data_IF_541518882859
#
_entry.id   IF_541518882859
#
_cell.length_a   1.000
_cell.length_b   1.000
_cell.length_c   1.000
_cell.angle_alpha   90.00
_cell.angle_beta   90.00
_cell.angle_gamma   90.00
#
_symmetry.space_group_name_H-M   'P 1'
#
loop_
_entity.id
_entity.type
_entity.pdbx_description
1 polymer ?
#
# COMPACT_ATOMS: atom_id res chain seq x y z
N UNK A 1 -26.55 -0.14 42.50
CA UNK A 1 -26.69 -0.45 40.96
C UNK A 1 -26.57 1.21 40.50
N UNK A 2 -25.92 1.76 39.49
CA UNK A 2 -26.05 2.98 38.63
C UNK A 2 -27.07 3.45 38.13
N UNK A 3 -27.57 4.58 37.58
CA UNK A 3 -28.83 4.80 37.15
C UNK A 3 -28.87 4.33 35.79
N UNK A 4 -27.78 3.84 34.82
CA UNK A 4 -27.87 3.44 33.92
C UNK A 4 -28.42 2.25 33.60
N UNK A 5 -27.69 1.49 34.91
CA UNK A 5 -28.27 0.04 34.95
C UNK A 5 -29.62 -0.29 35.02
N UNK A 6 -29.81 0.67 36.37
CA UNK A 6 -31.27 0.59 36.41
C UNK A 6 -32.23 0.79 35.80
N UNK A 7 -32.05 1.65 34.77
CA UNK A 7 -32.74 2.44 33.81
C UNK A 7 -33.19 0.80 32.96
N UNK A 8 -31.63 1.14 32.11
CA UNK A 8 -32.02 -0.59 31.12
C UNK A 8 -32.39 -1.27 31.69
N UNK A 9 -32.27 -2.10 32.58
CA UNK A 9 -33.09 -3.14 33.81
C UNK A 9 -34.66 -3.20 33.54
N UNK A 10 -34.93 -1.44 34.02
CA UNK A 10 -36.34 -1.70 34.22
C UNK A 10 -37.07 -1.23 32.65
N UNK A 11 -36.73 -0.59 31.58
CA UNK A 11 -36.84 -0.90 30.71
C UNK A 11 -37.21 -1.88 29.64
N UNK A 12 -36.18 -3.00 29.80
CA UNK A 12 -36.36 -4.07 29.77
C UNK A 12 -36.93 -5.13 30.31
N UNK A 13 -37.54 -5.24 31.90
CA UNK A 13 -38.17 -6.24 31.86
C UNK A 13 -39.43 -5.42 31.41
N UNK A 14 -40.04 -4.35 31.32
CA UNK A 14 -41.12 -4.21 30.37
C UNK A 14 -41.30 -4.06 29.37
N UNK A 15 -40.09 -5.04 28.57
CA UNK A 15 -39.52 -5.08 26.99
C UNK A 15 -40.06 -4.32 26.18
N UNK A 16 -40.28 -2.51 26.66
CA UNK A 16 -40.36 -1.65 25.65
C UNK A 16 -38.93 -1.10 24.60
N UNK A 17 -39.62 -0.33 23.95
CA UNK A 17 -37.90 0.31 23.23
C UNK A 17 -37.59 1.28 23.75
N UNK A 18 -36.36 1.68 23.64
CA UNK A 18 -35.52 3.20 24.00
C UNK A 18 -36.74 4.17 23.61
N UNK A 19 -37.18 4.69 22.04
CA UNK A 19 -38.02 5.36 21.71
C UNK A 19 -39.63 4.93 22.32
N UNK A 20 -40.23 3.93 22.16
CA UNK A 20 -41.51 3.94 23.52
C UNK A 20 -41.08 4.36 24.72
N UNK A 21 -40.61 4.17 25.75
CA UNK A 21 -40.12 4.79 26.64
C UNK A 21 -39.84 6.68 26.57
N UNK A 22 -39.01 6.90 25.71
CA UNK A 22 -38.65 8.48 25.31
C UNK A 22 -40.18 8.73 25.13
N UNK A 23 -40.95 8.22 24.07
CA UNK A 23 -42.28 8.52 23.55
C UNK A 23 -43.09 8.78 25.12
N UNK A 24 -42.99 8.09 26.13
CA UNK A 24 -44.25 8.10 27.56
C UNK A 24 -43.39 9.25 28.49
N UNK A 25 -42.46 9.61 28.48
CA UNK A 25 -42.04 10.44 29.05
C UNK A 25 -41.81 11.75 29.02
N UNK A 26 -42.06 11.87 27.20
CA UNK A 26 -41.85 13.05 26.04
C UNK A 26 -40.31 13.47 26.15
N UNK A 27 -39.53 12.53 26.19
CA UNK A 27 -38.13 13.29 25.85
C UNK A 27 -37.50 12.33 24.84
N UNK A 28 -36.27 12.87 23.86
CA UNK A 28 -36.23 12.49 22.55
C UNK A 28 -35.26 10.98 23.16
N UNK A 29 -35.60 10.35 22.06
CA UNK A 29 -34.78 8.59 22.21
C UNK A 29 -33.89 8.68 22.41
N UNK A 30 -32.46 9.80 21.76
CA UNK A 30 -31.20 10.14 21.88
C UNK A 30 -30.90 10.64 23.41
N UNK A 31 -32.34 11.09 23.87
CA UNK A 31 -31.72 11.30 25.70
C UNK A 31 -31.65 10.07 26.58
N UNK A 32 -32.81 9.36 26.13
CA UNK A 32 -32.90 7.75 26.69
C UNK A 32 -31.74 7.10 26.76
N UNK A 33 -30.61 7.04 25.63
CA UNK A 33 -30.08 6.08 25.19
C UNK A 33 -28.54 7.31 25.99
N UNK A 34 -28.47 7.85 26.09
CA UNK A 34 -27.50 9.08 26.77
C UNK A 34 -27.78 8.33 28.28
N UNK A 35 -28.73 8.25 28.80
CA UNK A 35 -29.02 7.81 30.42
C UNK A 35 -28.51 6.51 30.42
N UNK A 36 -28.83 5.27 29.41
CA UNK A 36 -28.75 4.18 29.37
C UNK A 36 -27.11 4.11 29.40
N UNK A 37 -26.19 4.31 28.63
CA UNK A 37 -24.82 4.33 28.20
C UNK A 37 -24.14 5.57 29.68
N UNK A 38 -24.87 5.92 30.62
CA UNK A 38 -24.25 6.96 31.05
C UNK A 38 -23.00 7.79 30.66
N UNK A 39 -23.60 8.06 29.58
CA UNK A 39 -23.15 9.57 29.09
C UNK A 39 -24.24 10.61 29.33
N UNK A 40 -25.11 10.76 29.86
CA UNK A 40 -26.01 11.87 30.83
C UNK A 40 -26.69 11.55 31.82
N UNK A 41 -26.96 12.19 32.48
CA UNK A 41 -27.98 11.99 33.65
C UNK A 41 -29.38 12.85 33.39
N UNK A 42 -30.44 12.27 33.92
CA UNK A 42 -31.82 12.94 33.52
C UNK A 42 -32.19 13.86 34.82
N UNK A 43 -32.34 15.60 34.31
CA UNK A 43 -32.83 16.96 34.94
C UNK A 43 -33.99 16.20 35.97
N UNK A 44 -34.07 16.51 37.41
CA UNK A 44 -35.47 16.03 38.17
C UNK A 44 -36.60 15.89 37.88
N UNK A 45 -36.95 16.95 36.63
CA UNK A 45 -38.21 16.74 35.67
C UNK A 45 -38.34 15.01 35.08
N UNK A 46 -37.34 14.99 34.52
CA UNK A 46 -37.02 13.38 34.00
C UNK A 46 -36.85 12.50 34.88
N UNK A 47 -36.34 12.54 36.29
CA UNK A 47 -36.23 11.67 36.90
C UNK A 47 -37.41 11.59 37.55
N UNK A 48 -38.42 12.15 38.15
CA UNK A 48 -39.58 11.98 38.84
C UNK A 48 -40.89 11.62 37.53
N UNK A 49 -40.78 11.66 36.29
CA UNK A 49 -41.07 11.10 35.19
C UNK A 49 -40.84 9.90 34.66
N UNK A 50 -39.68 9.13 35.26
CA UNK A 50 -39.11 7.48 35.39
C UNK A 50 -39.85 6.85 36.25
N UNK A 51 -39.57 8.11 37.39
CA UNK A 51 -40.18 6.96 39.03
C UNK A 51 -41.72 7.00 38.43
N UNK A 52 -41.97 7.95 38.03
CA UNK A 52 -43.84 7.26 38.08
C UNK A 52 -44.24 7.14 37.05
N UNK A 53 -43.53 6.64 35.51
CA UNK A 53 -44.04 5.78 34.55
C UNK A 53 -42.98 4.08 35.42
N UNK A 54 -42.47 4.13 35.69
CA UNK A 54 -41.91 2.37 36.33
C UNK A 54 -42.74 2.16 37.21
N UNK A 55 -43.11 3.51 38.28
CA UNK A 55 -43.95 3.00 39.71
C UNK A 55 -42.85 2.21 40.95
N UNK A 56 -42.32 3.31 40.69
CA UNK A 56 -40.67 2.58 41.83
C UNK A 56 -40.60 4.03 42.95
N UNK A 57 -40.16 4.18 43.83
CA UNK A 57 -39.96 5.03 45.03
C UNK A 57 -39.25 6.23 44.38
N UNK A 58 -39.43 7.59 45.07
CA UNK A 58 -38.75 8.64 44.90
C UNK A 58 -37.24 8.96 45.03
N UNK A 59 -36.55 9.03 44.37
CA UNK A 59 -34.81 8.38 44.58
C UNK A 59 -34.59 7.09 43.96
N UNK A 60 -35.00 6.28 43.47
CA UNK A 60 -34.56 5.30 43.13
C UNK A 60 -33.91 5.23 41.75
N UNK A 61 -33.89 6.33 40.84
CA UNK A 61 -33.14 6.75 39.65
C UNK A 61 -31.87 7.59 40.22
N UNK A 62 -31.93 8.06 41.66
CA UNK A 62 -30.78 8.82 41.53
C UNK A 62 -29.16 7.93 41.57
N UNK A 63 -28.23 8.88 41.67
CA UNK A 63 -26.78 8.68 41.85
C UNK A 63 -26.03 9.30 42.58
N UNK A 64 -25.11 9.46 43.53
CA UNK A 64 -24.02 9.56 43.82
C UNK A 64 -22.94 10.30 43.16
N UNK A 65 -23.08 11.38 42.85
CA UNK A 65 -22.41 12.95 41.91
C UNK A 65 -22.05 12.23 40.12
N UNK A 66 -23.62 12.49 39.85
CA UNK A 66 -23.52 12.48 38.24
C UNK A 66 -22.62 13.01 37.36
N UNK A 67 -21.92 13.87 37.99
CA UNK A 67 -20.73 14.76 36.97
C UNK A 67 -19.52 13.85 37.25
N UNK A 68 -19.09 13.34 38.53
CA UNK A 68 -17.74 12.61 38.18
C UNK A 68 -17.69 11.73 37.29
N UNK A 69 -18.89 10.69 37.14
CA UNK A 69 -19.06 9.67 36.01
C UNK A 69 -18.89 9.80 34.87
N UNK A 70 -19.47 11.00 34.04
CA UNK A 70 -20.04 11.59 32.66
C UNK A 70 -18.14 12.30 32.48
N UNK A 71 -17.63 12.80 33.56
CA UNK A 71 -16.24 13.53 33.25
C UNK A 71 -15.38 12.37 32.98
N UNK A 72 -15.06 11.69 33.84
CA UNK A 72 -13.82 10.33 34.40
C UNK A 72 -14.41 9.52 32.85
N UNK A 73 -15.43 9.32 32.29
CA UNK A 73 -15.71 8.45 31.00
C UNK A 73 -15.51 9.11 30.01
N UNK A 74 -15.98 10.64 29.99
CA UNK A 74 -15.06 11.08 28.92
C UNK A 74 -13.65 11.28 28.47
N UNK A 75 -13.14 11.44 29.75
CA UNK A 75 -11.85 11.62 30.04
C UNK A 75 -11.53 10.26 29.15
N UNK A 76 -11.82 9.49 29.28
CA UNK A 76 -10.96 7.99 29.36
C UNK A 76 -11.97 7.68 27.95
N UNK A 77 -12.51 8.02 26.89
CA UNK A 77 -12.84 8.20 25.96
C UNK A 77 -11.91 8.98 24.83
N UNK A 78 -11.45 10.40 25.25
CA UNK A 78 -10.83 11.09 24.77
C UNK A 78 -9.10 10.26 24.75
N UNK A 79 -8.67 9.94 25.87
CA UNK A 79 -7.37 9.20 25.79
C UNK A 79 -7.12 8.02 24.98
N UNK A 80 -8.48 7.24 24.95
CA UNK A 80 -8.33 5.84 23.85
C UNK A 80 -8.44 6.69 22.55
N UNK A 81 -9.26 7.68 21.92
CA UNK A 81 -9.49 8.07 21.22
C UNK A 81 -7.42 8.73 20.64
N UNK A 82 -7.59 9.57 20.97
CA UNK A 82 -5.92 9.84 21.15
C UNK A 82 -4.54 8.50 20.99
N UNK A 83 -5.09 7.69 21.43
CA UNK A 83 -4.08 6.58 21.60
C UNK A 83 -4.18 5.96 19.99
N UNK A 84 -5.67 5.57 19.56
CA UNK A 84 -5.96 5.45 18.16
C UNK A 84 -5.44 5.99 17.25
N UNK A 85 -5.69 7.35 17.03
CA UNK A 85 -4.93 8.30 16.29
C UNK A 85 -3.71 8.32 15.88
N UNK A 86 -2.79 7.55 17.51
CA UNK A 86 -1.24 7.92 17.26
C UNK A 86 -1.07 6.34 16.45
N UNK A 87 -1.43 5.54 16.79
CA UNK A 87 -1.37 4.14 16.24
C UNK A 87 -1.42 4.19 14.60
N UNK A 88 -2.63 4.61 14.14
CA UNK A 88 -2.74 4.88 13.13
C UNK A 88 -1.76 5.86 12.47
N UNK A 89 -1.57 7.24 12.53
CA UNK A 89 -0.34 7.95 12.27
C UNK A 89 0.75 7.25 11.75
N UNK A 90 1.35 5.93 12.79
CA UNK A 90 2.05 5.53 12.96
C UNK A 90 2.09 4.30 11.44
N UNK A 91 0.84 3.80 11.39
CA UNK A 91 0.81 2.64 10.31
C UNK A 91 0.53 3.67 9.04
N UNK A 92 0.28 4.48 8.58
CA UNK A 92 0.49 5.10 7.37
C UNK A 92 1.58 5.73 7.43
N UNK A 93 2.54 6.29 8.37
CA UNK A 93 3.92 6.29 7.88
C UNK A 93 4.89 5.54 7.54
N UNK A 94 4.32 4.62 7.90
CA UNK A 94 4.95 3.26 7.47
C UNK A 94 4.66 2.20 6.44
N UNK A 95 3.40 2.54 5.83
CA UNK A 95 2.58 2.26 4.44
C UNK A 95 3.50 3.63 3.50
N UNK A 96 3.91 4.44 3.62
CA UNK A 96 4.75 5.91 3.06
C UNK A 96 6.08 5.41 2.87
N UNK A 97 6.79 4.77 4.28
CA UNK A 97 7.98 4.64 3.75
C UNK A 97 8.16 3.38 3.25
N UNK A 98 7.13 2.11 3.06
CA UNK A 98 7.18 1.22 2.11
C UNK A 98 7.12 1.66 0.56
N UNK A 99 6.21 2.61 0.39
CA UNK A 99 5.79 3.51 -0.71
C UNK A 99 6.87 3.77 -1.68
N UNK A 100 7.89 4.76 -0.86
CA UNK A 100 8.59 5.48 -1.17
C UNK A 100 9.76 4.23 -1.53
N UNK A 101 9.99 3.27 -0.69
CA UNK A 101 11.08 2.02 -0.42
C UNK A 101 10.62 1.60 -1.97
N UNK A 102 9.80 1.08 -2.54
CA UNK A 102 8.98 0.89 -3.43
C UNK A 102 9.27 1.47 -4.76
N UNK A 103 8.65 3.16 -4.76
CA UNK A 103 9.33 3.95 -5.80
C UNK A 103 10.88 3.90 -6.08
N UNK A 104 11.37 4.06 -4.62
CA UNK A 104 13.31 4.15 -5.00
C UNK A 104 13.64 2.75 -5.54
N UNK A 105 13.19 1.69 -5.13
CA UNK A 105 13.42 0.52 -6.14
C UNK A 105 13.39 0.65 -7.66
N UNK A 106 11.88 1.09 -8.05
CA UNK A 106 11.85 1.73 -9.46
C UNK A 106 12.64 3.15 -9.84
N UNK A 107 13.67 3.41 -8.64
CA UNK A 107 14.45 4.95 -9.05
C UNK A 107 15.89 4.22 -9.12
N UNK A 108 16.28 3.34 -8.24
CA UNK A 108 17.64 2.97 -8.54
C UNK A 108 18.19 2.33 -9.65
N UNK A 109 18.80 2.71 -10.52
CA UNK A 109 19.45 2.28 -11.69
C UNK A 109 20.93 2.07 -11.33
N UNK A 110 21.34 0.54 -10.76
CA UNK A 110 22.37 0.19 -10.58
C UNK A 110 23.36 0.42 -11.04
N UNK A 111 24.42 0.97 -10.65
CA UNK A 111 25.97 0.63 -11.41
C UNK A 111 26.29 -0.54 -11.38
N UNK A 112 26.49 -0.81 -12.72
CA UNK A 112 26.93 -1.90 -13.77
C UNK A 112 28.79 -2.03 -12.76
N UNK A 113 28.96 -2.99 -12.04
CA UNK A 113 30.01 -3.62 -11.64
C UNK A 113 29.55 -5.03 -12.95
N UNK A 114 30.20 -4.70 -14.31
CA UNK A 114 30.49 -5.59 -14.63
C UNK A 114 31.49 -6.51 -14.47
N UNK A 115 31.17 -6.70 -13.09
CA UNK A 115 32.38 -8.13 -12.34
C UNK A 115 32.23 -9.88 -13.17
N UNK A 116 33.29 -9.79 -13.36
CA UNK A 116 33.03 -11.59 -14.25
C UNK A 116 32.39 -12.56 -13.37
N UNK A 117 31.31 -12.66 -13.59
CA UNK A 117 30.23 -12.94 -12.35
C UNK A 117 28.53 -13.19 -12.54
N UNK A 118 28.81 -11.97 -13.06
CA UNK A 118 27.14 -11.15 -12.77
C UNK A 118 26.08 -11.63 -14.17
N UNK A 119 25.29 -12.41 -14.29
CA UNK A 119 24.27 -12.79 -15.11
C UNK A 119 23.12 -11.11 -15.27
N UNK A 120 23.59 -11.03 -16.14
CA UNK A 120 22.79 -9.51 -16.64
C UNK A 120 21.49 -10.27 -17.96
N UNK A 121 20.29 -9.83 -17.49
CA UNK A 121 19.51 -9.73 -17.72
C UNK A 121 18.64 -8.66 -18.69
N UNK A 122 19.00 -8.64 -19.50
CA UNK A 122 18.38 -7.09 -20.36
C UNK A 122 17.10 -6.79 -21.43
N UNK A 123 16.70 -5.86 -20.29
CA UNK A 123 15.10 -5.70 -21.31
C UNK A 123 15.28 -4.33 -22.72
N UNK A 124 14.59 -4.57 -23.88
CA UNK A 124 14.44 -2.92 -24.67
C UNK A 124 13.14 -3.07 -24.68
N UNK A 125 12.41 -2.03 -24.37
CA UNK A 125 11.15 -2.15 -24.58
C UNK A 125 10.41 -1.47 -26.02
N UNK A 126 11.19 -0.86 -27.04
CA UNK A 126 10.64 0.30 -27.97
C UNK A 126 11.33 -0.19 -29.47
N UNK A 127 10.70 -0.70 -30.68
CA UNK A 127 11.24 -0.95 -32.09
C UNK A 127 10.14 -0.29 -32.55
N UNK A 128 10.95 1.34 -32.81
CA UNK A 128 10.65 1.88 -33.94
C UNK A 128 9.84 1.44 -35.11
N UNK A 129 8.41 1.56 -35.93
CA UNK A 129 8.40 0.76 -37.16
C UNK A 129 7.80 1.91 -37.99
N UNK A 130 8.05 2.38 -39.24
CA UNK A 130 7.10 2.77 -39.96
C UNK A 130 5.96 3.02 -39.58
N UNK A 131 5.43 1.92 -39.21
CA UNK A 131 3.78 2.10 -38.27
C UNK A 131 3.55 2.25 -36.95
N UNK A 132 4.40 2.67 -36.23
CA UNK A 132 3.84 3.00 -34.75
C UNK A 132 5.23 2.20 -33.66
N UNK A 133 5.04 2.21 -32.23
CA UNK A 133 5.87 1.73 -31.67
C UNK A 133 5.26 0.48 -30.86
N UNK A 134 5.95 -0.40 -31.19
CA UNK A 134 5.69 -1.79 -30.80
C UNK A 134 6.47 -2.24 -29.62
N UNK A 135 6.07 -2.52 -28.14
CA UNK A 135 6.46 -3.14 -27.13
C UNK A 135 6.67 -4.68 -27.74
N UNK A 136 8.27 -4.70 -28.38
CA UNK A 136 8.99 -5.96 -28.48
C UNK A 136 9.33 -6.34 -27.02
N UNK A 137 9.52 -7.25 -26.25
CA UNK A 137 10.58 -7.55 -25.16
C UNK A 137 11.25 -8.50 -25.66
N UNK A 138 12.99 -7.70 -25.96
CA UNK A 138 13.45 -8.68 -26.14
C UNK A 138 14.92 -8.97 -25.08
N UNK A 139 15.02 -10.07 -24.78
CA UNK A 139 16.12 -10.64 -23.46
C UNK A 139 17.32 -10.63 -24.00
N UNK A 140 18.37 -9.83 -23.67
CA UNK A 140 19.60 -10.31 -23.39
C UNK A 140 20.34 -10.82 -22.15
N UNK A 141 21.27 -11.95 -22.25
CA UNK A 141 21.95 -12.73 -21.16
C UNK A 141 23.43 -12.82 -21.23
N UNK A 142 23.90 -12.23 -20.44
CA UNK A 142 25.93 -11.86 -20.74
C UNK A 142 26.31 -13.38 -19.49
N UNK A 143 26.61 -14.37 -19.84
CA UNK A 143 27.50 -15.37 -19.11
C UNK A 143 28.84 -15.56 -18.69
N UNK A 144 29.13 -15.77 -17.60
CA UNK A 144 30.37 -15.67 -16.64
C UNK A 144 31.37 -16.24 -17.83
N UNK A 145 30.88 -17.79 -18.43
CA UNK A 145 32.03 -18.40 -19.29
C UNK A 145 32.14 -17.76 -20.40
N UNK A 146 31.77 -16.38 -20.53
CA UNK A 146 31.90 -15.59 -21.50
C UNK A 146 31.28 -15.92 -23.16
N UNK A 147 29.90 -16.74 -22.78
CA UNK A 147 28.91 -16.62 -23.63
C UNK A 147 27.57 -15.74 -22.99
N UNK A 148 26.86 -15.68 -24.56
CA UNK A 148 25.60 -14.75 -24.63
C UNK A 148 24.44 -15.53 -25.04
N UNK A 149 23.37 -15.10 -24.46
CA UNK A 149 21.82 -15.38 -25.35
C UNK A 149 21.10 -14.57 -25.55
N UNK A 150 20.45 -14.17 -26.83
CA UNK A 150 19.88 -12.79 -27.40
C UNK A 150 18.10 -13.36 -27.83
N UNK A 151 17.02 -13.24 -27.40
CA UNK A 151 15.53 -13.81 -27.82
C UNK A 151 15.53 -12.11 -28.06
N UNK A 152 15.01 -12.69 -29.37
CA UNK A 152 13.84 -11.76 -30.28
C UNK A 152 12.76 -11.62 -29.73
N UNK A 153 12.34 -10.80 -28.42
CA UNK A 153 10.63 -11.42 -28.17
C UNK A 153 10.43 -12.29 -27.30
N UNK A 154 8.93 -11.78 -26.77
CA UNK A 154 8.33 -13.09 -25.29
C UNK A 154 8.25 -14.36 -25.93
N UNK A 155 8.12 -14.63 -27.07
CA UNK A 155 7.20 -15.91 -27.50
C UNK A 155 8.32 -16.32 -29.38
N UNK A 156 9.78 -15.83 -29.04
CA UNK A 156 10.01 -16.01 -30.50
C UNK A 156 10.49 -17.57 -29.49
N UNK A 157 10.99 -18.52 -30.77
CA UNK A 157 11.65 -19.43 -30.69
C UNK A 157 13.37 -19.27 -31.72
N UNK A 158 13.38 -18.52 -31.93
CA UNK A 158 15.08 -17.46 -32.65
C UNK A 158 15.62 -17.59 -31.21
N UNK A 159 16.51 -17.80 -30.55
CA UNK A 159 17.89 -17.43 -30.31
C UNK A 159 19.26 -17.35 -30.89
N UNK A 160 19.99 -16.04 -30.65
CA UNK A 160 21.12 -16.01 -30.71
C UNK A 160 22.20 -16.18 -29.72
N UNK A 161 23.48 -16.96 -30.20
CA UNK A 161 24.17 -17.09 -29.32
C UNK A 161 25.26 -16.72 -29.97
N UNK A 162 26.37 -16.84 -29.02
CA UNK A 162 27.97 -16.78 -29.06
C UNK A 162 28.80 -16.29 -27.67
N UNK A 163 29.85 -15.43 -28.17
CA UNK A 163 30.48 -15.27 -27.22
C UNK A 163 30.46 -13.54 -26.86
N UNK A 164 31.11 -13.07 -25.93
CA UNK A 164 31.31 -11.88 -25.50
C UNK A 164 32.43 -11.47 -25.02
N UNK A 165 32.81 -10.37 -25.28
CA UNK A 165 33.86 -9.47 -24.61
C UNK A 165 33.75 -8.27 -24.37
N UNK A 166 34.40 -7.71 -23.14
CA UNK A 166 34.58 -6.07 -23.11
C UNK A 166 35.92 -5.75 -24.16
N UNK A 167 35.70 -4.59 -24.23
CA UNK A 167 36.54 -3.66 -25.07
C UNK A 167 36.70 -2.28 -24.38
N UNK A 168 37.32 -1.86 -23.32
CA UNK A 168 36.88 -0.67 -22.67
C UNK A 168 35.67 -0.28 -22.14
N UNK A 169 35.14 0.47 -22.46
CA UNK A 169 33.32 1.01 -22.15
C UNK A 169 32.58 -0.01 -22.84
N UNK A 170 32.86 -0.76 -23.98
CA UNK A 170 32.22 -1.38 -24.95
C UNK A 170 32.35 -3.31 -24.83
N UNK A 171 31.06 -3.49 -25.19
CA UNK A 171 30.70 -5.04 -25.09
C UNK A 171 30.46 -5.33 -26.65
N UNK A 172 31.40 -6.61 -26.85
CA UNK A 172 31.46 -7.14 -28.46
C UNK A 172 30.98 -8.40 -28.27
N UNK A 173 29.35 -8.25 -28.98
CA UNK A 173 28.91 -9.76 -28.92
C UNK A 173 29.74 -10.42 -30.42
N UNK A 174 29.60 -12.14 -30.12
CA UNK A 174 30.04 -11.88 -31.44
C UNK A 174 29.32 -13.99 -31.84
N UNK A 175 28.79 -13.99 -32.82
CA UNK A 175 28.03 -15.06 -32.89
C UNK A 175 28.42 -15.85 -33.82
N UNK A 176 28.28 -17.27 -33.68
CA UNK A 176 28.82 -18.24 -34.57
C UNK A 176 29.50 -18.28 -35.87
N UNK A 177 28.75 -17.20 -36.65
CA UNK A 177 28.64 -16.37 -38.46
C UNK A 177 30.51 -15.64 -37.84
N UNK A 178 30.98 -15.43 -36.73
CA UNK A 178 31.56 -14.78 -36.56
C UNK A 178 31.46 -13.01 -36.68
N UNK A 179 29.96 -12.89 -36.77
CA UNK A 179 29.58 -10.97 -36.93
C UNK A 179 29.42 -10.87 -35.54
N UNK A 180 29.80 -9.19 -35.75
CA UNK A 180 30.25 -8.75 -33.92
C UNK A 180 29.13 -7.78 -34.20
N UNK A 181 28.62 -7.50 -32.91
CA UNK A 181 27.33 -6.46 -32.51
C UNK A 181 27.98 -5.87 -30.96
N UNK A 182 28.05 -4.38 -31.39
CA UNK A 182 28.62 -3.71 -30.50
C UNK A 182 27.67 -2.81 -29.29
N UNK A 183 27.95 -2.86 -28.03
CA UNK A 183 27.25 -2.45 -27.46
C UNK A 183 27.84 -1.29 -26.06
N UNK A 184 27.80 -0.28 -26.37
CA UNK A 184 28.37 0.77 -25.50
C UNK A 184 27.85 0.61 -23.89
N UNK A 185 28.75 0.67 -22.93
CA UNK A 185 28.03 1.34 -21.45
C UNK A 185 27.90 2.36 -21.22
N UNK A 186 26.61 3.02 -21.48
CA UNK A 186 26.34 4.32 -21.17
C UNK A 186 26.67 4.91 -19.90
N UNK A 187 26.79 5.78 -19.41
CA UNK A 187 26.86 6.76 -17.94
C UNK A 187 25.79 5.75 -16.93
N UNK A 188 24.81 5.80 -17.74
CA UNK A 188 23.21 5.11 -16.65
C UNK A 188 23.19 3.57 -16.65
N UNK A 189 24.46 3.41 -16.89
CA UNK A 189 24.90 1.66 -17.00
C UNK A 189 23.65 0.37 -17.43
N UNK A 190 23.12 1.32 -19.18
CA UNK A 190 22.80 0.98 -19.85
C UNK A 190 23.45 0.50 -20.76
N UNK A 191 23.29 -0.42 -21.83
CA UNK A 191 23.84 -0.81 -22.83
C UNK A 191 23.08 -0.06 -23.78
N UNK A 192 23.67 0.88 -24.75
CA UNK A 192 23.41 0.95 -25.96
C UNK A 192 23.99 0.73 -27.34
N UNK A 193 22.70 -0.28 -28.16
CA UNK A 193 23.27 -0.94 -29.75
C UNK A 193 23.99 0.14 -30.73
N UNK A 194 24.93 0.26 -31.09
CA UNK A 194 25.93 0.69 -32.10
C UNK A 194 25.91 0.08 -33.16
N UNK A 195 24.99 0.14 -34.13
CA UNK A 195 24.48 -0.36 -35.66
C UNK A 195 25.51 0.36 -36.30
N UNK A 196 26.45 1.23 -36.18
CA UNK A 196 27.46 1.77 -37.05
C UNK A 196 28.85 0.89 -37.22
N UNK A 197 28.79 0.39 -35.64
CA UNK A 197 30.04 -0.90 -35.63
C UNK A 197 29.53 -2.23 -35.26
N UNK A 198 28.63 -2.66 -36.01
CA UNK A 198 27.88 -3.70 -35.64
C UNK A 198 27.95 -4.38 -37.52
N UNK A 199 28.40 -5.82 -37.90
CA UNK A 199 28.18 -6.25 -39.00
C UNK A 199 26.99 -6.82 -39.36
N UNK A 200 25.67 -6.88 -38.58
CA UNK A 200 24.57 -7.00 -39.16
C UNK A 200 23.32 -6.39 -38.36
N UNK A 201 22.06 -6.98 -38.42
CA UNK A 201 21.07 -6.43 -37.97
C UNK A 201 20.65 -7.28 -36.65
N UNK A 202 21.01 -7.10 -35.55
CA UNK A 202 20.57 -7.70 -34.27
C UNK A 202 19.32 -6.76 -34.18
N UNK A 203 18.20 -7.59 -34.20
CA UNK A 203 17.13 -6.96 -34.70
C UNK A 203 16.34 -5.73 -33.74
N UNK A 204 16.88 -4.61 -33.54
CA UNK A 204 16.89 -3.80 -32.72
C UNK A 204 17.39 -2.16 -33.48
N UNK A 205 16.79 -1.49 -33.34
CA UNK A 205 17.20 0.07 -33.67
C UNK A 205 18.46 0.34 -33.64
N UNK A 206 19.27 0.92 -34.58
CA UNK A 206 20.62 1.84 -33.59
C UNK A 206 20.14 3.04 -32.51
N UNK A 207 21.09 2.82 -31.42
CA UNK A 207 20.59 3.90 -30.36
C UNK A 207 19.55 2.96 -29.10
N UNK A 208 19.26 1.94 -29.64
CA UNK A 208 18.61 1.04 -28.57
C UNK A 208 18.90 0.72 -27.47
N UNK A 209 18.26 0.95 -26.12
CA UNK A 209 19.24 1.02 -25.14
C UNK A 209 18.27 -0.49 -24.70
N UNK A 210 19.48 -0.46 -23.73
CA UNK A 210 19.10 -1.90 -22.70
C UNK A 210 19.64 -1.60 -21.52
N UNK A 211 18.37 -2.25 -20.76
CA UNK A 211 18.05 -2.00 -19.10
C UNK A 211 18.42 -3.35 -18.14
N UNK A 212 19.50 -3.16 -17.33
CA UNK A 212 19.67 -4.65 -16.65
C UNK A 212 18.79 -4.51 -15.38
N UNK A 213 18.14 -5.78 -15.57
CA UNK A 213 16.80 -5.93 -14.59
C UNK A 213 17.68 -6.76 -13.25
N UNK A 214 17.06 -5.91 -12.46
CA UNK A 214 17.47 -7.07 -11.16
C UNK A 214 16.41 -7.70 -10.49
N UNK A 215 17.01 -9.05 -9.84
CA UNK A 215 16.20 -9.94 -9.98
C UNK A 215 15.55 -10.40 -8.18
#
# INVERSE_FOLDING_TARGET
MELKEKLKQARSERKISQQALADAIFVSRSAVAKWESGLGVPCNESMEALEKYFGVENGYFMTDKPDEVIVKKNIRMRKTAIIFSAVAGVFLFALLTVGIIHNRNNDYGPTLDVAKGTKIYVYTTELNTDYGSLQCHYQLYLFNNGSFMYIPGLHSSYIYDGEWKMDGDEIILTNFDEKKYTLKISKNNTLVFDASRSDGKFNVSDGAVFVKKAF
#
